data_IF_051306450485
#
_entry.id   IF_051306450485
#
_cell.length_a   1.000
_cell.length_b   1.000
_cell.length_c   1.000
_cell.angle_alpha   90.00
_cell.angle_beta   90.00
_cell.angle_gamma   90.00
#
_symmetry.space_group_name_H-M   'P 1'
#
loop_
_entity.id
_entity.type
_entity.pdbx_description
1 polymer ?
#
# COMPACT_ATOMS: atom_id res chain seq x y z
N UNK A 1 33.97 12.12 -8.66
CA UNK A 1 33.51 11.97 -9.38
C UNK A 1 32.26 11.87 -9.00
N UNK A 2 30.94 12.62 -9.01
CA UNK A 2 29.48 12.99 -8.85
C UNK A 2 29.16 11.04 -9.05
N UNK A 3 28.79 10.58 -8.30
CA UNK A 3 28.07 9.19 -8.56
C UNK A 3 26.48 10.15 -8.73
N UNK A 4 25.61 10.14 -9.46
CA UNK A 4 24.25 10.19 -9.62
C UNK A 4 23.56 9.29 -9.34
N UNK A 5 23.29 8.77 -8.00
CA UNK A 5 22.29 7.88 -7.59
C UNK A 5 20.75 8.38 -7.49
N UNK A 6 20.00 7.55 -8.29
CA UNK A 6 18.65 7.72 -8.47
C UNK A 6 17.92 7.02 -7.20
N UNK A 7 17.31 7.69 -6.21
CA UNK A 7 16.68 6.72 -5.18
C UNK A 7 15.49 5.60 -5.72
N UNK A 8 15.80 4.33 -5.32
CA UNK A 8 14.69 3.29 -5.44
C UNK A 8 13.46 3.52 -4.78
N UNK A 9 12.01 3.84 -4.50
CA UNK A 9 11.32 3.31 -3.92
C UNK A 9 10.19 2.24 -3.91
N UNK A 10 10.39 1.30 -3.21
CA UNK A 10 9.31 0.05 -2.67
C UNK A 10 7.70 0.44 -2.82
N UNK A 11 6.88 0.56 -3.98
CA UNK A 11 5.68 1.01 -3.14
C UNK A 11 4.58 -0.44 -3.80
N UNK A 12 4.15 -0.24 -2.79
CA UNK A 12 3.00 -1.26 -2.93
C UNK A 12 1.63 -1.22 -2.13
N UNK A 13 0.46 -1.20 -2.54
CA UNK A 13 -0.52 -1.23 -2.08
C UNK A 13 -1.78 -2.43 -1.12
N UNK A 14 -1.90 -2.19 -0.19
CA UNK A 14 -3.01 -3.46 0.87
C UNK A 14 -4.39 -3.14 0.25
N UNK A 15 -5.13 -4.44 0.27
CA UNK A 15 -6.73 -4.48 0.75
C UNK A 15 -6.80 -5.64 0.56
N UNK A 16 -8.10 -5.78 1.64
CA UNK A 16 -8.55 -7.12 2.15
C UNK A 16 -9.17 -8.29 0.85
N UNK A 17 -8.37 -9.01 0.53
CA UNK A 17 -9.31 -9.87 -0.25
C UNK A 17 -10.41 -10.69 -0.59
N UNK A 18 -10.99 -10.71 1.24
CA UNK A 18 -11.95 -11.28 1.15
C UNK A 18 -13.20 -10.19 1.03
N UNK A 19 -12.84 -8.77 0.72
CA UNK A 19 -14.22 -8.16 0.35
C UNK A 19 -14.39 -8.41 -1.61
N UNK A 20 -13.26 -8.44 -2.32
CA UNK A 20 -13.11 -8.59 -3.59
C UNK A 20 -14.33 -9.53 -4.80
N UNK A 21 -14.42 -10.79 -3.78
CA UNK A 21 -15.55 -11.94 -4.60
C UNK A 21 -16.90 -11.48 -4.50
N UNK A 22 -17.21 -10.09 -3.40
CA UNK A 22 -18.32 -10.30 -2.73
C UNK A 22 -18.57 -8.79 -3.38
N UNK A 23 -17.38 -8.11 -3.65
CA UNK A 23 -17.35 -6.38 -4.27
C UNK A 23 -16.95 -6.16 -5.65
N UNK A 24 -16.95 -7.56 -6.85
CA UNK A 24 -16.03 -7.56 -7.71
C UNK A 24 -15.73 -5.74 -8.69
N UNK A 25 -16.60 -4.95 -8.69
CA UNK A 25 -16.47 -3.61 -8.62
C UNK A 25 -15.35 -2.95 -8.07
N UNK A 26 -14.84 -3.18 -6.73
CA UNK A 26 -13.70 -2.78 -5.99
C UNK A 26 -12.35 -3.39 -7.41
N UNK A 27 -12.51 -4.17 -7.53
CA UNK A 27 -10.46 -4.40 -8.23
C UNK A 27 -10.11 -3.51 -9.11
N UNK A 28 -10.92 -2.78 -10.45
CA UNK A 28 -11.17 -2.11 -10.90
C UNK A 28 -10.79 -0.63 -10.37
N UNK A 29 -11.48 0.25 -9.38
CA UNK A 29 -11.86 1.19 -8.67
C UNK A 29 -9.82 1.27 -7.85
N UNK A 30 -9.38 -0.08 -7.19
CA UNK A 30 -8.19 -0.42 -6.69
C UNK A 30 -6.69 -0.12 -7.26
N UNK A 31 -7.37 -0.60 -8.54
CA UNK A 31 -5.67 -0.63 -9.58
C UNK A 31 -6.16 0.46 -10.27
N UNK A 32 -7.33 1.36 -9.79
CA UNK A 32 -6.61 2.53 -10.69
C UNK A 32 -6.50 3.89 -9.64
N UNK A 33 -6.85 3.22 -8.41
CA UNK A 33 -6.05 4.36 -7.09
C UNK A 33 -4.74 4.11 -6.99
N UNK A 34 -4.25 2.62 -7.21
CA UNK A 34 -2.93 2.23 -7.45
C UNK A 34 -1.73 2.90 -8.09
N UNK A 35 -2.76 3.34 -9.65
CA UNK A 35 -2.06 3.67 -10.32
C UNK A 35 -1.47 5.26 -10.61
N UNK A 36 -2.57 5.61 -10.44
CA UNK A 36 -3.27 7.25 -9.42
C UNK A 36 -1.93 7.74 -8.63
N UNK A 37 -2.44 7.10 -7.91
CA UNK A 37 -0.85 7.17 -6.69
C UNK A 37 0.74 7.21 -7.03
N UNK A 38 0.75 6.51 -7.63
CA UNK A 38 2.34 5.49 -8.52
C UNK A 38 2.56 7.26 -9.55
N UNK A 39 1.47 7.77 -10.17
CA UNK A 39 1.66 8.69 -10.76
C UNK A 39 2.23 10.00 -10.01
N UNK A 40 1.53 9.93 -8.84
CA UNK A 40 2.24 11.21 -8.39
C UNK A 40 3.94 11.17 -7.62
N UNK A 41 4.26 10.23 -7.76
CA UNK A 41 5.95 10.10 -7.28
C UNK A 41 6.72 10.56 -8.74
N UNK A 42 7.81 11.73 -8.25
CA UNK A 42 8.15 11.76 -9.35
C UNK A 42 9.30 11.38 -10.31
N UNK A 43 9.65 11.76 -11.24
CA UNK A 43 10.13 11.08 -12.16
C UNK A 43 11.84 10.26 -12.11
N UNK A 44 12.43 11.63 -10.75
CA UNK A 44 13.28 11.70 -10.30
C UNK A 44 14.08 10.52 -9.42
N UNK A 45 12.94 10.26 -9.07
CA UNK A 45 13.19 8.53 -8.16
C UNK A 45 12.98 6.97 -9.15
N UNK A 46 13.40 6.29 -9.19
CA UNK A 46 12.59 5.18 -9.27
C UNK A 46 12.37 4.07 -8.66
N UNK A 47 10.93 3.72 -9.26
CA UNK A 47 9.63 2.86 -8.60
C UNK A 47 10.05 1.77 -8.54
N UNK A 48 10.18 0.72 -7.43
CA UNK A 48 10.29 -0.69 -7.64
C UNK A 48 8.78 -1.25 -7.54
N UNK A 49 7.83 -1.93 -8.23
CA UNK A 49 6.65 -1.79 -8.18
C UNK A 49 5.90 -3.08 -7.31
N UNK A 50 5.35 -3.19 -6.32
CA UNK A 50 4.93 -4.47 -5.59
C UNK A 50 3.90 -5.17 -5.81
N UNK A 51 3.31 -4.67 -6.27
CA UNK A 51 1.68 -4.97 -6.32
C UNK A 51 0.74 -4.04 -5.84
N UNK A 52 -0.48 -4.61 -6.44
CA UNK A 52 -1.84 -4.80 -4.71
C UNK A 52 -1.88 -6.38 -4.30
N UNK A 53 -1.49 -5.99 -2.94
CA UNK A 53 -1.41 -7.13 -2.55
C UNK A 53 -3.08 -7.39 -1.50
N UNK A 54 -3.47 -8.44 -1.69
CA UNK A 54 -4.71 -8.89 -1.13
C UNK A 54 -3.94 -10.44 -0.32
N UNK A 55 -3.06 -10.67 -0.38
CA UNK A 55 -2.64 -12.17 0.25
C UNK A 55 -1.18 -12.45 0.68
N UNK A 56 -0.69 -13.09 1.24
CA UNK A 56 0.21 -13.26 2.08
C UNK A 56 1.72 -13.73 1.16
N UNK A 57 1.34 -14.30 -0.10
CA UNK A 57 2.26 -14.88 -1.03
C UNK A 57 2.66 -13.88 -1.87
N UNK A 58 2.03 -12.94 -2.00
CA UNK A 58 1.87 -11.41 -3.03
C UNK A 58 2.52 -10.97 -2.36
N UNK A 59 2.73 -10.37 -0.66
CA UNK A 59 3.26 -9.60 0.38
C UNK A 59 4.69 -10.06 0.21
N UNK A 60 5.40 -11.52 0.20
CA UNK A 60 6.10 -11.89 0.09
C UNK A 60 6.79 -11.91 -0.86
N UNK A 61 6.24 -11.67 -2.00
CA UNK A 61 6.67 -11.98 -3.40
C UNK A 61 7.06 -9.91 -3.71
N UNK A 62 6.14 -9.36 -3.32
CA UNK A 62 6.56 -7.71 -3.00
C UNK A 62 7.86 -7.28 -2.39
N UNK A 63 8.38 -8.05 -0.88
CA UNK A 63 9.40 -8.03 -0.36
C UNK A 63 10.68 -8.59 -0.83
N UNK A 64 10.37 -9.35 -1.93
CA UNK A 64 11.77 -10.21 -2.65
C UNK A 64 12.01 -9.48 -3.78
N UNK A 65 11.03 -8.48 -4.32
CA UNK A 65 11.30 -7.74 -5.11
C UNK A 65 12.20 -6.25 -4.25
N UNK A 66 12.09 -5.97 -3.69
CA UNK A 66 12.39 -4.77 -2.87
C UNK A 66 13.68 -5.05 -2.66
N UNK A 67 13.82 -5.95 -1.50
CA UNK A 67 15.32 -6.42 -1.39
C UNK A 67 16.48 -6.87 -2.76
N UNK A 68 15.82 -7.40 -3.64
CA UNK A 68 16.58 -7.52 -4.81
C UNK A 68 17.06 -6.49 -5.86
N UNK A 69 15.63 -5.06 -5.34
CA UNK A 69 16.53 -3.64 -6.34
C UNK A 69 16.77 -2.74 -5.27
N UNK A 70 17.67 -3.68 -3.82
CA UNK A 70 18.22 -2.55 -2.85
C UNK A 70 17.41 -1.24 -2.33
N UNK A 71 16.41 -1.07 -2.25
CA UNK A 71 15.35 -0.20 -2.50
C UNK A 71 15.96 0.97 -0.88
N UNK A 72 15.36 1.98 -1.17
CA UNK A 72 15.88 2.99 0.11
C UNK A 72 14.71 3.80 0.98
N UNK A 73 13.47 3.47 0.40
CA UNK A 73 12.22 3.55 0.87
C UNK A 73 11.08 2.81 0.86
N UNK A 74 10.05 2.34 1.64
CA UNK A 74 8.59 1.84 1.32
C UNK A 74 7.85 2.48 1.11
N UNK A 75 6.78 2.68 0.20
CA UNK A 75 5.27 3.58 0.24
C UNK A 75 4.29 2.44 0.23
N UNK A 76 3.86 2.37 1.31
CA UNK A 76 2.18 1.30 1.54
C UNK A 76 1.19 2.31 1.33
N UNK A 77 1.11 2.37 0.33
CA UNK A 77 -0.49 2.34 0.46
C UNK A 77 -1.75 1.58 0.93
N UNK A 78 -2.81 2.59 1.96
CA UNK A 78 -3.76 1.43 2.35
C UNK A 78 -4.94 1.88 1.46
N UNK A 79 -5.71 0.69 0.56
CA UNK A 79 -6.68 1.03 -0.54
C UNK A 79 -8.16 0.18 0.75
N UNK A 80 -7.91 -0.39 1.40
CA UNK A 80 -9.07 -0.77 2.59
C UNK A 80 -8.35 -1.06 3.86
N UNK A 81 -9.32 -1.37 4.34
CA UNK A 81 -8.48 -2.19 5.83
C UNK A 81 -7.89 -3.77 5.30
N UNK A 82 -6.97 -4.23 5.73
CA UNK A 82 -6.06 -5.29 5.32
C UNK A 82 -5.48 -5.58 6.42
N UNK A 83 -4.97 -7.17 7.33
CA UNK A 83 -4.83 -7.47 7.78
C UNK A 83 -2.86 -7.69 8.12
N UNK A 84 -1.98 -7.37 8.99
CA UNK A 84 -0.75 -7.21 9.19
C UNK A 84 -0.06 -8.44 8.12
N UNK A 85 -0.84 -9.14 8.39
CA UNK A 85 -0.68 -10.82 7.02
C UNK A 85 -0.60 -10.18 6.03
N UNK A 86 -0.75 -9.78 5.50
CA UNK A 86 -0.28 -8.60 4.10
C UNK A 86 0.10 -7.79 3.79
N UNK A 87 0.46 -7.31 5.17
CA UNK A 87 1.79 -6.25 5.38
C UNK A 87 3.48 -6.71 5.70
N UNK A 88 3.26 -7.48 6.59
CA UNK A 88 4.64 -7.94 7.32
C UNK A 88 5.59 -8.63 6.52
N UNK A 89 4.83 -9.59 5.62
CA UNK A 89 6.00 -9.87 5.26
C UNK A 89 7.00 -9.36 3.68
N UNK A 90 5.86 -7.77 3.26
CA UNK A 90 6.48 -7.46 1.84
C UNK A 90 7.54 -6.40 2.99
N UNK A 91 7.59 -6.18 4.16
CA UNK A 91 8.53 -5.02 4.74
C UNK A 91 9.32 -5.46 5.51
N UNK A 92 8.96 -6.71 6.27
CA UNK A 92 9.58 -7.70 7.77
C UNK A 92 11.43 -7.21 7.68
N UNK A 93 11.58 -7.93 6.20
CA UNK A 93 13.36 -8.38 6.42
C UNK A 93 13.92 -7.26 5.51
N UNK A 94 13.51 -5.83 5.74
CA UNK A 94 13.66 -4.40 5.04
C UNK A 94 14.31 -3.93 5.94
N UNK A 95 15.62 -3.40 5.98
CA UNK A 95 15.83 -2.00 6.64
C UNK A 95 16.11 -0.45 6.27
N UNK A 96 14.66 -0.37 6.37
CA UNK A 96 14.74 1.15 5.63
C UNK A 96 12.99 1.18 5.98
N UNK A 97 12.94 3.48 5.94
CA UNK A 97 11.50 3.68 6.48
C UNK A 97 10.65 2.89 5.32
N UNK A 98 9.37 2.87 6.16
CA UNK A 98 8.07 2.97 5.41
C UNK A 98 6.98 4.03 6.06
N UNK A 99 6.39 4.26 4.59
CA UNK A 99 5.51 6.03 5.17
C UNK A 99 4.01 4.93 4.75
N UNK A 100 3.30 4.60 5.36
CA UNK A 100 2.04 4.24 5.23
C UNK A 100 1.21 5.99 4.87
N UNK A 101 0.23 5.51 3.70
CA UNK A 101 -0.07 6.42 2.96
C UNK A 101 -1.49 5.68 2.88
N UNK A 102 -2.29 7.08 3.47
CA UNK A 102 -3.71 7.06 3.27
C UNK A 102 -4.71 8.22 2.56
N UNK A 103 -5.18 7.78 1.61
CA UNK A 103 -6.01 8.48 0.54
C UNK A 103 -7.28 8.63 0.57
N UNK A 104 -8.07 9.52 1.01
CA UNK A 104 -9.34 9.07 0.81
C UNK A 104 -10.15 9.89 -0.49
N UNK A 105 -11.04 9.39 -1.16
CA UNK A 105 -11.03 9.70 -2.82
C UNK A 105 -12.49 10.77 -2.45
N UNK A 106 -13.10 10.73 -0.89
CA UNK A 106 -14.38 11.82 -1.10
C UNK A 106 -13.99 12.86 0.33
N UNK A 107 -13.73 14.32 0.55
CA UNK A 107 -13.42 14.92 1.51
C UNK A 107 -14.96 14.89 2.60
N UNK A 108 -15.94 14.38 2.15
CA UNK A 108 -17.11 13.81 3.49
C UNK A 108 -17.70 12.66 2.86
N UNK A 109 -18.17 12.27 3.79
CA UNK A 109 -19.02 10.69 3.24
C UNK A 109 -21.41 11.14 3.57
N UNK A 110 -21.18 11.13 2.09
CA UNK A 110 -22.98 10.97 1.87
C UNK A 110 -23.38 9.71 2.64
N UNK A 111 -24.05 10.13 3.24
CA UNK A 111 -24.46 7.96 3.81
C UNK A 111 -25.89 7.94 3.34
N UNK A 112 -26.73 9.01 2.80
CA UNK A 112 -27.97 9.01 1.99
C UNK A 112 -27.69 7.98 0.39
N UNK A 113 -25.96 8.17 0.40
CA UNK A 113 -25.62 7.58 -1.36
C UNK A 113 -24.59 6.83 -1.05
N UNK A 114 -23.83 6.78 0.10
CA UNK A 114 -22.90 5.45 0.25
C UNK A 114 -23.56 3.99 0.91
N UNK A 115 -23.31 3.06 -0.61
CA UNK A 115 -23.93 1.79 -0.10
C UNK A 115 -22.66 1.09 0.62
N UNK A 116 -21.94 -0.17 0.38
CA UNK A 116 -21.43 -1.15 1.42
C UNK A 116 -19.86 -0.90 0.26
N UNK A 117 -19.95 -1.16 -1.46
CA UNK A 117 -18.81 -0.97 -2.17
C UNK A 117 -18.46 0.62 -2.24
N UNK A 118 -18.81 1.34 -1.96
CA UNK A 118 -18.63 3.02 -2.19
C UNK A 118 -18.10 3.21 -0.85
N UNK A 119 -18.32 2.71 0.31
CA UNK A 119 -17.84 3.00 1.65
C UNK A 119 -16.17 2.17 1.80
N UNK A 120 -16.63 0.70 1.19
CA UNK A 120 -15.33 0.48 1.48
C UNK A 120 -13.83 0.65 0.12
N UNK A 121 -14.32 0.90 -1.06
CA UNK A 121 -13.95 1.67 -1.82
C UNK A 121 -13.08 3.24 -2.36
N UNK A 122 -13.87 3.93 -1.18
CA UNK A 122 -14.12 5.09 -1.15
C UNK A 122 -13.42 6.04 0.25
N UNK A 123 -13.61 5.33 1.08
CA UNK A 123 -13.81 6.11 2.43
C UNK A 123 -12.93 4.97 3.95
N UNK A 124 -12.76 3.64 3.46
CA UNK A 124 -12.42 2.73 4.39
C UNK A 124 -10.83 2.66 4.58
N UNK A 125 -10.35 3.18 4.05
CA UNK A 125 -8.62 2.77 3.83
C UNK A 125 -8.22 3.54 5.47
N UNK A 126 -8.47 4.72 6.26
CA UNK A 126 -8.36 4.98 7.27
C UNK A 126 -8.62 3.88 8.33
N UNK A 127 -9.52 3.05 8.68
CA UNK A 127 -9.45 1.80 9.49
C UNK A 127 -8.30 1.17 9.52
N UNK A 128 -7.43 0.89 8.85
CA UNK A 128 -6.26 0.02 8.46
C UNK A 128 -4.96 0.89 8.79
N UNK A 129 -4.71 1.75 9.53
CA UNK A 129 -3.82 2.88 9.79
C UNK A 129 -2.99 2.75 10.99
N UNK A 130 -4.01 2.34 11.61
CA UNK A 130 -3.66 2.22 12.85
C UNK A 130 -3.32 1.12 13.45
N UNK A 131 -3.53 -0.04 12.85
CA UNK A 131 -2.94 -1.64 13.13
C UNK A 131 -1.83 -1.80 11.93
N UNK A 132 -1.62 -1.11 10.87
CA UNK A 132 -0.67 -1.19 10.24
C UNK A 132 0.67 -0.57 10.98
N UNK A 133 0.29 0.84 11.43
CA UNK A 133 1.25 1.01 12.17
C UNK A 133 1.96 0.76 13.56
N UNK A 134 0.85 0.08 14.73
CA UNK A 134 1.20 -0.77 15.33
C UNK A 134 1.99 -1.76 14.93
N UNK A 135 1.67 -2.85 14.02
CA UNK A 135 2.21 -3.81 13.49
C UNK A 135 3.53 -3.37 13.06
N UNK A 136 3.96 -2.02 12.56
CA UNK A 136 5.60 -1.85 12.24
C UNK A 136 6.62 -1.73 13.65
N UNK A 137 5.59 -0.73 14.63
CA UNK A 137 6.33 -0.46 15.81
C UNK A 137 6.23 -1.85 16.63
N UNK A 138 5.44 -2.67 16.12
CA UNK A 138 5.95 -4.47 17.10
C UNK A 138 7.16 -5.22 16.09
N UNK A 139 7.06 -4.75 15.08
CA UNK A 139 8.12 -5.25 14.36
C UNK A 139 9.62 -4.93 14.67
N UNK A 140 9.74 -3.40 15.02
CA UNK A 140 10.85 -2.54 15.41
C UNK A 140 11.86 -2.46 14.06
N UNK A 141 10.32 -1.52 13.16
CA UNK A 141 10.52 -0.80 11.27
C UNK A 141 11.39 0.25 11.87
N UNK A 142 11.95 0.85 11.68
CA UNK A 142 12.06 2.61 11.61
C UNK A 142 11.02 3.06 10.90
N UNK A 143 10.21 4.18 11.34
CA UNK A 143 9.25 5.41 10.78
C UNK A 143 9.91 6.29 10.15
#
# INVERSE_FOLDING_TARGET
>A
MLVNTKAKIGVFSIALGAYLPQFPQLVPNFEAQYEDFKKTIPDTVDIVDGGMVTTKEQAMAAGDKFRAADVDLVFLQLLTYATSYNVLPAIRDLDVPVVCINVQKKLAPDYANTDIPIWLGDLYACGAVGEAVADLERAEKPD
#
